data_IF_289254110809
#
_entry.id   IF_289254110809
#
_cell.length_a   1.000
_cell.length_b   1.000
_cell.length_c   1.000
_cell.angle_alpha   90.00
_cell.angle_beta   90.00
_cell.angle_gamma   90.00
#
_symmetry.space_group_name_H-M   'P 1'
#
loop_
_entity.id
_entity.type
_entity.pdbx_description
1 polymer ?
#
# COMPACT_ATOMS: atom_id res chain seq x y z
N UNK A 1 5.61 0.21 2.26
CA UNK A 1 5.18 1.44 2.37
C UNK A 1 6.41 2.42 2.53
N UNK A 2 6.21 3.35 1.60
CA UNK A 2 7.47 4.39 2.08
C UNK A 2 7.21 5.14 3.16
N UNK A 3 6.70 5.46 4.56
CA UNK A 3 6.76 6.54 5.30
C UNK A 3 7.98 7.02 6.44
N UNK A 4 7.47 7.73 6.53
CA UNK A 4 8.48 8.88 7.85
C UNK A 4 9.27 7.68 9.30
N UNK A 5 8.51 6.63 8.78
CA UNK A 5 8.49 5.28 9.80
C UNK A 5 10.39 4.98 9.00
N UNK A 6 10.27 4.54 7.66
CA UNK A 6 11.67 4.49 6.93
C UNK A 6 12.50 5.25 5.79
N UNK A 7 12.11 6.87 6.36
CA UNK A 7 12.93 7.45 5.49
C UNK A 7 14.39 7.74 5.55
N UNK A 8 14.98 6.97 6.66
CA UNK A 8 16.57 7.39 6.74
C UNK A 8 17.31 6.44 5.94
N UNK A 9 18.63 6.83 5.95
CA UNK A 9 20.17 6.62 5.06
C UNK A 9 20.30 5.10 5.85
N UNK A 10 19.69 4.74 6.95
CA UNK A 10 20.24 3.48 7.87
C UNK A 10 19.73 2.31 6.89
N UNK A 11 18.35 3.00 6.84
CA UNK A 11 17.62 1.60 6.39
C UNK A 11 16.86 1.47 5.08
N UNK A 12 17.72 2.40 4.09
CA UNK A 12 17.63 2.34 3.06
C UNK A 12 17.99 0.90 2.13
N UNK A 13 19.09 -0.01 2.54
CA UNK A 13 19.05 -1.28 2.53
C UNK A 13 18.16 -2.28 2.54
N UNK A 14 17.05 -1.78 3.85
CA UNK A 14 16.37 -2.62 4.28
C UNK A 14 14.57 -2.23 3.48
N UNK A 15 14.36 -0.81 3.07
CA UNK A 15 13.66 -0.44 1.71
C UNK A 15 14.12 -1.13 0.69
N UNK A 16 15.29 -1.21 0.18
CA UNK A 16 15.87 -2.25 -1.09
C UNK A 16 14.87 -3.35 -1.15
N UNK A 17 15.08 -4.16 0.25
CA UNK A 17 15.00 -5.33 0.07
C UNK A 17 13.43 -5.67 0.02
N UNK A 18 12.40 -4.77 0.51
CA UNK A 18 11.25 -5.12 0.74
C UNK A 18 10.61 -4.43 -0.46
N UNK A 19 11.61 -3.65 -1.22
CA UNK A 19 10.95 -3.53 -3.08
C UNK A 19 11.28 -4.46 -3.67
N UNK A 20 12.59 -5.03 -3.68
CA UNK A 20 12.43 -6.67 -4.16
C UNK A 20 11.75 -7.77 -4.13
N UNK A 21 11.14 -7.90 -2.74
CA UNK A 21 10.02 -8.65 -2.37
C UNK A 21 8.58 -8.35 -2.71
N UNK A 22 8.77 -7.08 -3.46
CA UNK A 22 7.21 -6.86 -3.53
C UNK A 22 7.25 -7.03 -5.51
N UNK A 23 5.73 -7.19 -5.55
CA UNK A 23 5.92 -8.18 -6.92
C UNK A 23 5.69 -6.86 -8.52
N UNK A 24 4.96 -5.31 -7.46
CA UNK A 24 5.50 -4.28 -8.08
C UNK A 24 6.96 -3.66 -8.16
N UNK A 25 7.75 -4.52 -7.21
CA UNK A 25 9.64 -4.23 -7.38
C UNK A 25 9.78 -2.60 -6.95
N UNK A 26 8.36 -2.62 -5.92
CA UNK A 26 8.78 -0.85 -5.46
C UNK A 26 8.34 -1.03 -3.90
N UNK A 27 8.73 0.24 -3.35
CA UNK A 27 7.43 0.62 -2.10
C UNK A 27 6.41 0.96 -2.39
N UNK A 28 5.49 0.96 -1.54
CA UNK A 28 4.44 1.51 -1.87
C UNK A 28 4.21 2.76 -1.55
N UNK A 29 3.64 3.95 -2.00
CA UNK A 29 3.38 5.57 -1.84
C UNK A 29 1.99 5.89 -0.80
N UNK A 30 2.60 6.32 0.56
CA UNK A 30 1.39 6.66 1.27
C UNK A 30 0.22 7.17 0.26
N UNK A 31 0.08 8.36 -0.39
CA UNK A 31 -0.54 8.50 -0.97
C UNK A 31 -1.49 7.18 -1.66
N UNK A 32 -0.82 6.18 -2.43
CA UNK A 32 -1.39 5.35 -3.04
C UNK A 32 -3.02 4.88 -2.58
N UNK A 33 -3.18 5.25 -0.86
CA UNK A 33 -4.16 4.89 -0.10
C UNK A 33 -5.43 5.57 -0.16
N UNK A 34 -5.21 7.02 -1.25
CA UNK A 34 -6.24 7.64 -1.31
C UNK A 34 -7.37 7.12 -2.17
N UNK A 35 -7.02 6.60 -2.90
CA UNK A 35 -8.21 5.88 -3.91
C UNK A 35 -8.80 4.77 -3.43
N UNK A 36 -8.12 3.91 -2.87
CA UNK A 36 -9.41 3.01 -1.71
C UNK A 36 -10.12 3.82 -0.47
N UNK A 37 -9.60 4.78 -0.20
CA UNK A 37 -10.53 5.61 0.74
C UNK A 37 -11.64 6.33 -0.02
N UNK A 38 -11.23 6.99 -0.98
CA UNK A 38 -11.75 7.42 -1.73
C UNK A 38 -13.55 6.71 -2.29
N UNK A 39 -12.82 5.57 -2.33
CA UNK A 39 -13.63 4.23 -3.33
C UNK A 39 -14.40 4.22 -1.79
N UNK A 40 -14.40 3.65 -0.86
CA UNK A 40 -14.84 3.10 0.42
C UNK A 40 -16.09 4.24 0.80
N UNK A 41 -15.45 5.67 0.68
CA UNK A 41 -16.40 6.56 1.13
C UNK A 41 -17.26 7.39 -0.05
N UNK A 42 -17.27 7.07 -1.32
CA UNK A 42 -17.95 7.27 -1.96
C UNK A 42 -19.58 6.75 -1.90
N UNK A 43 -20.48 7.46 -2.08
CA UNK A 43 -22.17 7.02 -2.09
C UNK A 43 -22.74 6.21 -2.92
N UNK A 44 -21.94 5.80 -4.13
CA UNK A 44 -22.19 4.95 -5.15
C UNK A 44 -20.90 3.76 -4.85
N UNK A 45 -20.01 3.82 -5.01
CA UNK A 45 -18.94 3.25 -5.81
C UNK A 45 -18.97 1.88 -3.82
N UNK A 46 -18.82 2.81 -3.14
CA UNK A 46 -18.82 1.77 -1.84
C UNK A 46 -19.92 1.80 -1.24
N UNK A 47 -21.21 2.04 -1.44
CA UNK A 47 -22.41 1.90 -0.84
C UNK A 47 -22.70 0.22 -0.30
N UNK A 48 -22.45 -0.45 -1.02
CA UNK A 48 -22.46 -2.00 0.14
C UNK A 48 -21.23 -2.72 0.04
N UNK A 49 -20.12 -2.26 0.33
CA UNK A 49 -18.71 -2.78 0.51
C UNK A 49 -18.87 -2.53 2.13
N UNK A 50 -18.92 -3.96 2.49
CA UNK A 50 -18.78 -3.58 4.42
C UNK A 50 -18.45 -4.87 4.94
N UNK A 51 -17.75 -5.04 6.15
CA UNK A 51 -17.25 -5.96 6.73
C UNK A 51 -16.03 -6.96 5.81
N UNK A 52 -14.89 -6.16 5.05
CA UNK A 52 -14.63 -6.69 4.29
C UNK A 52 -12.73 -5.94 4.63
N UNK A 53 -11.72 -6.60 4.29
CA UNK A 53 -10.43 -6.17 3.98
C UNK A 53 -10.07 -6.00 2.83
N UNK A 54 -9.33 -4.42 2.51
CA UNK A 54 -9.21 -3.98 1.82
C UNK A 54 -8.14 -4.24 1.20
N UNK A 55 -6.99 -5.05 0.73
CA UNK A 55 -5.40 -5.29 0.78
C UNK A 55 -4.74 -4.57 -0.37
N UNK A 56 -3.72 -3.19 -0.27
CA UNK A 56 -3.06 -2.86 -0.94
C UNK A 56 -1.80 -2.49 -0.75
N UNK A 57 -0.80 -3.73 -1.05
CA UNK A 57 0.32 -4.39 -0.87
C UNK A 57 1.57 -4.21 -2.21
N UNK A 58 0.84 -3.85 -3.64
CA UNK A 58 1.75 -4.34 -4.20
C UNK A 58 1.37 -5.84 -4.90
N UNK A 59 0.84 -7.05 -4.31
CA UNK A 59 0.34 -7.89 -4.95
C UNK A 59 1.38 -9.11 -3.75
N UNK A 60 1.90 -8.34 -2.81
CA UNK A 60 2.75 -8.90 -1.49
C UNK A 60 2.24 -10.41 -0.85
N UNK A 61 0.66 -9.93 -0.99
CA UNK A 61 -0.40 -11.19 -0.48
C UNK A 61 -0.62 -12.64 -1.10
N UNK A 62 -0.22 -12.68 -2.24
CA UNK A 62 -0.42 -13.61 -3.06
C UNK A 62 0.75 -14.08 -3.99
N UNK A 63 2.06 -13.26 -4.49
CA UNK A 63 3.33 -13.70 -5.14
C UNK A 63 4.46 -12.88 -4.58
#
# INVERSE_FOLDING_TARGET
MDTALNEGDALAPCRQIWADRNPMGRMGDPREMTGPVVFLCSEVAGSYVNGTDIVVDGGGLVF
#
